data_IF_714543294009
#
_entry.id   IF_714543294009
#
_cell.length_a   1.000
_cell.length_b   1.000
_cell.length_c   1.000
_cell.angle_alpha   90.00
_cell.angle_beta   90.00
_cell.angle_gamma   90.00
#
_symmetry.space_group_name_H-M   'P 1'
#
loop_
_entity.id
_entity.type
_entity.pdbx_description
1 polymer ?
#
# COMPACT_ATOMS: atom_id res chain seq x y z
N UNK A 1 19.07 -5.40 16.41
CA UNK A 1 19.46 -5.01 15.02
C UNK A 1 17.60 -6.17 15.01
N UNK A 2 17.33 -5.93 14.49
CA UNK A 2 15.44 -6.44 14.28
C UNK A 2 15.82 -7.94 12.81
N UNK A 3 15.17 -8.53 12.66
CA UNK A 3 14.72 -9.22 11.93
C UNK A 3 14.82 -9.47 10.92
N UNK A 4 14.15 -8.23 10.27
CA UNK A 4 14.59 -7.75 8.79
C UNK A 4 15.18 -6.56 8.32
N UNK A 5 16.45 -6.85 8.88
CA UNK A 5 17.60 -5.76 8.40
C UNK A 5 17.93 -6.55 7.17
N UNK A 6 18.35 -5.73 6.43
CA UNK A 6 18.52 -5.02 5.47
C UNK A 6 17.26 -6.28 3.95
N UNK A 7 16.17 -6.11 4.36
CA UNK A 7 15.16 -6.23 3.69
C UNK A 7 14.74 -5.49 3.60
N UNK A 8 13.57 -5.47 1.96
CA UNK A 8 12.82 -4.04 1.64
C UNK A 8 11.44 -4.64 1.13
N UNK A 9 10.58 -3.79 1.89
CA UNK A 9 9.41 -3.77 1.96
C UNK A 9 8.53 -2.70 1.66
N UNK A 10 7.71 -3.10 0.03
CA UNK A 10 6.67 -2.22 -0.32
C UNK A 10 5.43 -1.78 0.45
N UNK A 11 5.21 -0.99 0.82
CA UNK A 11 3.66 -0.27 1.68
C UNK A 11 3.08 0.10 0.95
N UNK A 12 1.70 -0.51 -0.04
CA UNK A 12 0.82 1.12 -0.63
C UNK A 12 0.10 1.67 0.10
N UNK A 13 -0.52 2.91 -0.12
CA UNK A 13 -0.75 3.58 1.20
C UNK A 13 -0.26 3.94 2.80
N UNK A 14 1.04 4.19 2.53
CA UNK A 14 1.68 4.22 3.47
C UNK A 14 2.21 5.50 4.07
N UNK A 15 1.19 6.96 3.64
CA UNK A 15 1.88 7.76 3.65
C UNK A 15 1.07 8.23 5.19
N UNK A 16 1.73 8.51 6.22
CA UNK A 16 1.60 9.04 7.49
C UNK A 16 0.09 9.77 7.95
N UNK A 17 -0.07 9.17 8.68
CA UNK A 17 -1.89 9.55 9.16
C UNK A 17 -1.76 9.46 11.28
N UNK A 18 -2.23 10.53 11.76
CA UNK A 18 -1.85 10.25 13.11
C UNK A 18 -2.89 10.75 13.32
N UNK A 19 -3.62 10.24 14.39
CA UNK A 19 -4.58 10.73 15.09
C UNK A 19 -4.89 11.83 16.24
N UNK A 20 -5.68 12.32 16.83
CA UNK A 20 -5.54 13.83 17.69
C UNK A 20 -4.73 13.13 18.85
N UNK A 21 -4.74 12.28 19.35
CA UNK A 21 -4.38 11.57 20.70
C UNK A 21 -3.01 11.37 20.53
N UNK A 22 -2.20 11.05 18.71
CA UNK A 22 -0.84 10.33 18.82
C UNK A 22 -1.01 9.53 18.11
N UNK A 23 -1.59 8.69 18.44
CA UNK A 23 -2.03 7.19 18.17
C UNK A 23 -2.09 6.90 16.22
N UNK A 24 -1.42 5.51 15.52
CA UNK A 24 -1.50 5.66 14.06
C UNK A 24 -2.78 5.95 13.62
N UNK A 25 -3.53 6.65 12.29
CA UNK A 25 -4.71 6.61 12.11
C UNK A 25 -4.82 6.12 10.57
N UNK A 26 -3.60 5.19 10.48
CA UNK A 26 -4.34 4.85 8.92
C UNK A 26 -3.26 2.73 9.27
N UNK A 27 -3.64 2.25 8.55
CA UNK A 27 -3.20 0.88 8.64
C UNK A 27 -1.75 0.83 8.00
N UNK A 28 -1.95 0.93 6.81
CA UNK A 28 -0.60 1.35 6.05
C UNK A 28 0.69 2.07 6.46
N UNK A 29 0.18 3.12 6.82
CA UNK A 29 1.53 3.71 8.08
C UNK A 29 1.98 3.00 9.60
N UNK A 30 0.97 2.12 9.71
CA UNK A 30 0.74 1.30 11.07
C UNK A 30 2.08 0.16 10.32
N UNK A 31 1.87 -0.46 9.47
CA UNK A 31 2.32 -1.78 8.76
C UNK A 31 4.01 -1.27 8.66
N UNK A 32 3.93 0.05 7.49
CA UNK A 32 5.16 0.41 7.44
C UNK A 32 6.21 0.93 8.92
N UNK A 33 5.32 1.48 10.22
CA UNK A 33 6.20 1.64 11.26
C UNK A 33 6.32 0.22 12.31
N UNK A 34 5.61 -0.96 11.74
CA UNK A 34 6.15 -1.91 12.56
C UNK A 34 7.20 -2.76 12.11
N UNK A 35 7.79 -2.99 10.38
CA UNK A 35 8.57 -3.16 9.67
C UNK A 35 9.66 -2.55 9.63
N UNK A 36 9.20 -1.21 9.85
CA UNK A 36 10.53 0.05 10.34
C UNK A 36 11.52 -0.15 12.10
N UNK A 37 10.50 -0.74 12.89
CA UNK A 37 11.05 -1.70 13.91
C UNK A 37 11.86 -2.71 13.65
N UNK A 38 11.52 -3.47 13.05
CA UNK A 38 12.52 -4.57 12.63
C UNK A 38 13.06 -4.61 11.52
N UNK A 39 13.87 -3.06 11.16
CA UNK A 39 15.20 -2.66 10.51
C UNK A 39 14.71 -2.66 8.63
N UNK A 40 13.57 -3.00 8.74
CA UNK A 40 13.42 -2.94 6.81
C UNK A 40 13.65 -1.97 6.68
N UNK A 41 14.30 -1.88 5.18
CA UNK A 41 14.27 -0.74 4.14
C UNK A 41 12.69 -0.31 3.90
N UNK A 42 12.68 0.67 3.52
CA UNK A 42 10.55 0.81 3.56
C UNK A 42 10.68 1.41 2.42
N UNK A 43 9.74 1.16 1.18
CA UNK A 43 9.01 1.62 0.48
C UNK A 43 7.46 2.23 0.57
N UNK A 44 6.89 3.14 0.66
CA UNK A 44 5.88 3.31 1.34
C UNK A 44 5.25 4.28 -0.27
N UNK A 45 3.95 4.23 -0.78
CA UNK A 45 3.57 4.55 -1.90
C UNK A 45 1.98 5.28 -1.24
N UNK A 46 1.64 6.42 -2.01
CA UNK A 46 0.32 7.23 -1.93
C UNK A 46 -0.10 8.48 -2.64
N UNK A 47 -0.88 8.67 -2.70
CA UNK A 47 -1.21 10.34 -3.61
C UNK A 47 -0.95 11.55 -3.08
N UNK A 48 -0.58 11.47 -1.64
CA UNK A 48 -0.08 12.82 -0.76
C UNK A 48 1.06 13.08 -0.44
N UNK A 49 2.04 13.80 -1.07
CA UNK A 49 3.15 14.04 -1.18
C UNK A 49 3.98 14.32 -0.18
N UNK A 50 2.87 15.05 0.59
CA UNK A 50 3.70 15.71 2.15
C UNK A 50 3.45 14.36 3.27
N UNK A 51 2.40 13.70 3.26
CA UNK A 51 2.26 12.59 4.37
C UNK A 51 2.98 11.75 3.96
N UNK A 52 3.79 11.41 2.37
CA UNK A 52 4.63 10.79 2.59
C UNK A 52 6.17 10.98 2.95
N UNK A 53 6.67 12.06 2.56
CA UNK A 53 7.43 12.98 3.11
C UNK A 53 7.74 13.40 5.19
N UNK A 54 6.22 13.34 5.49
CA UNK A 54 6.00 13.08 6.97
C UNK A 54 6.46 11.90 7.41
N UNK A 55 5.68 11.11 6.62
CA UNK A 55 6.07 9.23 7.09
C UNK A 55 7.40 8.64 7.01
N UNK A 56 8.12 9.31 5.91
CA UNK A 56 10.11 9.29 6.08
C UNK A 56 10.40 9.56 6.82
N UNK A 57 10.12 10.97 7.31
CA UNK A 57 11.08 11.70 7.63
C UNK A 57 11.04 10.83 9.55
N UNK A 58 9.73 10.78 9.72
CA UNK A 58 9.50 10.45 11.30
C UNK A 58 9.66 8.91 11.63
N UNK A 59 9.89 7.83 10.19
CA UNK A 59 10.30 6.61 10.34
C UNK A 59 11.99 6.29 10.59
N UNK A 60 12.50 6.78 9.42
CA UNK A 60 13.74 7.26 9.57
C UNK A 60 14.28 8.40 10.95
N UNK A 61 13.92 8.74 11.80
CA UNK A 61 14.32 9.31 12.89
C UNK A 61 14.07 8.79 13.90
N UNK A 62 12.90 7.98 13.63
CA UNK A 62 12.91 6.67 15.18
C UNK A 62 13.60 5.12 15.14
N UNK A 63 13.39 5.27 13.85
CA UNK A 63 13.73 3.64 13.58
C UNK A 63 15.12 3.39 13.24
N UNK A 64 15.70 4.63 12.87
CA UNK A 64 17.50 4.59 11.74
C UNK A 64 17.23 3.65 10.37
N UNK A 65 15.84 3.50 9.73
CA UNK A 65 15.70 2.35 8.47
C UNK A 65 15.88 3.36 7.45
N UNK A 66 15.72 3.17 6.07
CA UNK A 66 16.00 3.93 4.86
C UNK A 66 14.34 3.57 4.49
N UNK A 67 13.96 4.70 4.25
CA UNK A 67 12.48 5.43 3.68
C UNK A 67 12.38 5.87 1.96
N UNK A 68 11.74 5.03 1.07
CA UNK A 68 11.35 5.59 -0.42
C UNK A 68 10.01 5.73 -0.43
N UNK A 69 9.86 7.32 -0.12
CA UNK A 69 8.83 7.63 -0.73
C UNK A 69 8.53 7.92 -2.11
N UNK A 70 6.98 7.05 -2.45
CA UNK A 70 7.15 7.16 -4.05
C UNK A 70 5.61 7.73 -4.43
N UNK A 71 5.03 8.67 -4.83
CA UNK A 71 4.09 8.84 -6.08
C UNK A 71 3.32 8.51 -6.80
N UNK A 72 2.21 7.24 -6.11
CA UNK A 72 1.60 6.43 -6.87
C UNK A 72 0.18 6.61 -6.67
N UNK A 73 -0.99 6.70 -8.30
CA UNK A 73 -1.91 6.71 -7.54
C UNK A 73 -3.17 5.53 -8.03
N UNK A 74 -3.12 4.25 -7.40
CA UNK A 74 -4.05 3.20 -7.29
C UNK A 74 -5.46 2.94 -8.09
N UNK A 75 -5.62 4.67 -8.26
CA UNK A 75 -6.96 4.46 -8.87
C UNK A 75 -7.32 5.21 -10.37
N UNK A 76 -5.87 5.05 -11.08
CA UNK A 76 -5.16 5.85 -11.92
C UNK A 76 -6.22 4.84 -13.28
N UNK A 77 -7.06 4.03 -12.51
CA UNK A 77 -7.18 3.29 -13.88
C UNK A 77 -6.19 2.29 -14.84
N UNK A 78 -6.22 2.52 -16.56
CA UNK A 78 -5.58 2.27 -17.42
C UNK A 78 -3.89 2.32 -17.03
N UNK A 79 -3.32 3.51 -16.34
CA UNK A 79 -2.36 3.75 -16.08
C UNK A 79 -1.80 2.81 -14.73
N UNK A 80 -2.52 1.92 -14.08
CA UNK A 80 -2.02 1.37 -12.87
C UNK A 80 -1.26 0.38 -13.07
N UNK A 81 -0.89 -0.52 -14.51
CA UNK A 81 0.11 -1.04 -14.39
C UNK A 81 1.46 -0.10 -14.59
N UNK A 82 1.59 1.17 -15.41
CA UNK A 82 3.19 1.71 -15.60
C UNK A 82 3.12 2.21 -13.57
N UNK A 83 1.93 2.30 -13.16
CA UNK A 83 2.28 3.92 -11.81
C UNK A 83 2.97 2.40 -10.88
N UNK A 84 2.82 0.71 -10.68
CA UNK A 84 3.18 0.16 -9.93
C UNK A 84 4.81 -0.86 -11.08
N UNK A 85 5.07 -0.54 -12.55
CA UNK A 85 5.90 -0.53 -13.12
C UNK A 85 7.59 0.39 -12.05
N UNK A 86 6.92 1.34 -12.09
CA UNK A 86 7.63 2.86 -11.78
C UNK A 86 8.02 2.81 -10.18
N UNK A 87 7.08 2.30 -9.43
CA UNK A 87 7.59 1.61 -8.23
C UNK A 87 8.37 0.95 -7.60
N UNK A 88 7.93 -0.07 -8.80
CA UNK A 88 9.23 -1.28 -8.84
C UNK A 88 10.75 -1.06 -9.24
N UNK A 89 10.58 -0.20 -10.36
CA UNK A 89 11.74 0.74 -10.54
C UNK A 89 12.71 0.85 -9.51
N UNK A 90 12.14 2.04 -9.07
CA UNK A 90 12.57 3.09 -8.31
C UNK A 90 12.91 2.42 -6.72
N UNK A 91 11.99 0.64 -6.54
CA UNK A 91 12.45 0.45 -5.21
C UNK A 91 13.95 -0.64 -5.62
N UNK A 92 13.73 -0.74 -7.03
CA UNK A 92 14.74 -1.79 -7.30
C UNK A 92 16.36 -1.16 -7.73
N UNK A 93 16.00 0.18 -8.09
CA UNK A 93 17.57 1.53 -8.22
C UNK A 93 17.76 1.82 -6.82
N UNK A 94 16.78 1.97 -5.66
CA UNK A 94 17.04 2.09 -4.29
C UNK A 94 17.66 0.90 -3.44
N UNK A 95 17.49 0.13 -3.64
CA UNK A 95 17.57 -1.25 -2.60
C UNK A 95 17.73 -1.98 -3.50
N UNK A 96 18.19 -2.71 -4.42
CA UNK A 96 18.22 -3.45 -4.99
C UNK A 96 17.76 -4.98 -5.12
N UNK A 97 16.67 -4.92 -4.45
CA UNK A 97 15.84 -5.91 -3.45
C UNK A 97 14.43 -5.76 -3.43
N UNK A 98 13.47 -6.51 -3.50
CA UNK A 98 12.05 -6.65 -2.74
C UNK A 98 11.50 -8.18 -1.97
N UNK A 99 11.38 -7.89 -1.05
CA UNK A 99 11.31 -8.94 -0.15
C UNK A 99 10.18 -9.33 0.44
N UNK A 100 9.12 -7.99 0.61
CA UNK A 100 7.58 -8.03 0.91
C UNK A 100 7.02 -7.26 0.00
N UNK A 101 5.99 -7.68 -0.48
CA UNK A 101 4.66 -6.83 -1.11
C UNK A 101 3.83 -6.56 0.01
N UNK A 102 3.35 -5.32 0.23
CA UNK A 102 2.07 -5.09 1.12
C UNK A 102 0.93 -4.02 0.36
N UNK A 103 -0.23 -4.87 -0.57
CA UNK A 103 -1.41 -4.57 -0.86
C UNK A 103 -2.34 -3.80 -0.09
N UNK A 104 -2.07 -2.95 0.50
CA UNK A 104 -2.66 -2.49 1.29
C UNK A 104 -3.85 -0.92 1.06
N UNK A 105 -3.09 -0.59 0.42
CA UNK A 105 -4.05 0.51 -0.73
C UNK A 105 -5.28 0.45 -1.66
N UNK A 106 -6.47 1.36 -0.95
CA UNK A 106 -7.91 0.79 -1.40
C UNK A 106 -8.62 2.15 -1.50
N UNK A 107 -9.08 2.18 -2.33
CA UNK A 107 -10.27 3.46 -2.79
C UNK A 107 -11.50 3.25 -2.87
N UNK A 108 -12.46 3.34 -2.08
CA UNK A 108 -13.75 3.23 -2.54
C UNK A 108 -15.11 4.68 -1.87
N UNK A 109 -16.26 4.53 -2.44
CA UNK A 109 -17.18 5.32 -2.72
C UNK A 109 -17.92 4.57 -1.20
N UNK A 110 -17.41 4.61 -0.07
CA UNK A 110 -18.16 4.24 1.58
C UNK A 110 -19.53 4.84 1.69
N UNK A 111 -20.37 4.62 2.33
CA UNK A 111 -21.75 4.83 2.59
C UNK A 111 -22.51 5.01 1.34
N UNK A 112 -22.82 4.47 0.34
CA UNK A 112 -23.60 4.48 -1.03
C UNK A 112 -23.76 3.09 -1.11
N UNK A 113 -25.22 2.87 -0.68
CA UNK A 113 -26.06 1.82 -1.14
C UNK A 113 -25.34 1.23 -2.57
N UNK A 114 -26.06 -0.30 -2.77
CA UNK A 114 -25.75 -0.76 -4.39
C UNK A 114 -26.92 0.15 -5.27
N UNK A 115 -28.13 0.29 -4.47
CA UNK A 115 -29.13 0.94 -5.37
C UNK A 115 -28.90 2.62 -6.12
N UNK A 116 -27.62 3.39 -5.21
CA UNK A 116 -27.48 4.57 -5.42
C UNK A 116 -25.99 4.04 -6.14
N UNK A 117 -25.54 3.14 -6.32
CA UNK A 117 -23.71 2.98 -6.60
C UNK A 117 -24.03 3.61 -8.04
N UNK A 118 -22.76 4.04 -8.67
CA UNK A 118 -22.56 4.17 -10.41
C UNK A 118 -21.30 3.19 -10.56
N UNK A 119 -21.46 3.38 -11.77
CA UNK A 119 -20.50 2.69 -12.76
C UNK A 119 -19.10 2.80 -11.95
N UNK A 120 -18.85 4.47 -12.20
CA UNK A 120 -17.61 4.99 -11.30
C UNK A 120 -16.87 4.92 -10.09
N UNK A 121 -18.33 4.17 -9.39
CA UNK A 121 -17.78 3.79 -8.35
C UNK A 121 -17.40 2.26 -8.01
N UNK A 122 -18.00 1.87 -8.71
CA UNK A 122 -17.43 0.62 -8.78
C UNK A 122 -16.02 0.07 -9.34
N UNK A 123 -15.96 1.18 -10.69
CA UNK A 123 -14.65 0.72 -11.24
C UNK A 123 -13.14 1.57 -9.63
N UNK A 124 -13.63 2.37 -9.66
CA UNK A 124 -12.58 2.93 -8.60
C UNK A 124 -12.43 1.76 -7.25
N UNK A 125 -13.43 1.14 -7.03
CA UNK A 125 -13.16 -0.07 -6.31
C UNK A 125 -12.32 -0.95 -6.78
N UNK A 126 -12.64 -1.68 -8.13
CA UNK A 126 -11.96 -2.53 -8.92
C UNK A 126 -10.31 -2.21 -9.25
N UNK A 127 -10.69 -1.01 -9.83
CA UNK A 127 -9.52 -0.57 -10.61
C UNK A 127 -8.23 -0.69 -8.98
N UNK A 128 -8.48 -0.02 -7.46
CA UNK A 128 -8.04 0.12 -6.53
C UNK A 128 -7.81 -1.07 -5.88
N UNK A 129 -8.51 -1.56 -5.87
CA UNK A 129 -8.54 -3.09 -5.01
C UNK A 129 -8.57 -4.29 -5.78
N UNK A 130 -8.35 -4.60 -7.10
CA UNK A 130 -8.25 -5.71 -7.72
C UNK A 130 -7.12 -5.35 -8.50
N UNK A 131 -7.17 -4.84 -9.76
CA UNK A 131 -6.42 -4.25 -10.58
C UNK A 131 -4.36 -4.00 -10.05
N UNK A 132 -5.02 -3.27 -9.23
CA UNK A 132 -3.65 -1.76 -8.80
C UNK A 132 -3.18 -3.43 -8.05
N UNK A 133 -3.67 -4.16 -7.59
CA UNK A 133 -3.02 -5.32 -6.43
C UNK A 133 -2.44 -6.48 -7.69
N UNK A 134 -3.13 -6.93 -8.50
CA UNK A 134 -2.60 -7.73 -9.90
C UNK A 134 -1.25 -6.67 -10.51
N UNK A 135 -1.27 -5.79 -10.76
CA UNK A 135 -0.04 -5.09 -11.68
C UNK A 135 0.93 -4.91 -10.77
N UNK A 136 0.88 -4.78 -9.26
CA UNK A 136 1.93 -4.76 -8.77
C UNK A 136 2.69 -6.10 -8.16
N UNK A 137 1.77 -7.14 -7.72
CA UNK A 137 2.39 -8.34 -7.77
C UNK A 137 2.89 -8.55 -9.19
N UNK A 138 2.61 -8.53 -10.33
CA UNK A 138 3.09 -8.88 -11.66
C UNK A 138 4.25 -8.41 -11.57
N UNK A 139 4.59 -6.75 -11.36
CA UNK A 139 5.72 -5.98 -11.30
C UNK A 139 6.73 -6.82 -10.59
N UNK A 140 6.45 -7.40 -9.15
CA UNK A 140 6.98 -7.76 -8.22
C UNK A 140 7.48 -8.71 -8.52
N UNK A 141 6.93 -9.91 -8.91
CA UNK A 141 7.20 -11.47 -9.04
C UNK A 141 8.50 -11.50 -9.88
N UNK A 142 9.20 -11.00 -10.26
CA UNK A 142 10.29 -11.44 -10.74
C UNK A 142 11.64 -11.52 -9.58
N UNK A 143 11.50 -10.32 -8.42
CA UNK A 143 12.28 -9.45 -7.25
C UNK A 143 12.11 -10.80 -6.04
N UNK A 144 10.51 -10.74 -5.73
CA UNK A 144 10.00 -11.76 -5.17
C UNK A 144 10.52 -13.13 -5.30
N UNK A 145 10.47 -13.72 -6.51
CA UNK A 145 10.79 -14.98 -6.86
C UNK A 145 12.47 -15.02 -6.14
N UNK A 146 13.01 -14.72 -6.39
CA UNK A 146 14.39 -14.31 -6.25
C UNK A 146 15.12 -14.32 -4.42
N UNK A 147 14.57 -13.27 -4.15
CA UNK A 147 14.60 -13.29 -2.64
C UNK A 147 13.28 -14.49 -1.68
N UNK A 148 12.73 -14.79 -2.79
CA UNK A 148 12.12 -16.01 -1.74
C UNK A 148 10.99 -15.31 -0.85
N UNK A 149 10.78 -14.28 -1.24
CA UNK A 149 9.84 -13.33 -0.96
C UNK A 149 8.19 -13.42 -0.59
N UNK A 150 7.58 -12.34 0.15
CA UNK A 150 6.24 -12.73 0.22
C UNK A 150 5.30 -11.61 0.37
N UNK A 151 4.30 -11.96 -0.08
CA UNK A 151 3.04 -10.85 -0.33
C UNK A 151 2.14 -10.87 0.30
N UNK A 152 1.21 -10.24 0.51
CA UNK A 152 0.25 -9.78 1.62
C UNK A 152 -0.90 -8.69 0.97
N UNK A 153 -2.07 -9.56 0.79
CA UNK A 153 -3.06 -8.49 0.27
C UNK A 153 -4.01 -8.94 1.12
N UNK A 154 -4.42 -7.54 1.19
CA UNK A 154 -5.79 -6.95 2.16
C UNK A 154 -6.85 -7.03 1.48
N UNK A 155 -7.86 -7.50 2.05
CA UNK A 155 -9.45 -7.69 2.07
C UNK A 155 -9.99 -7.40 3.14
N UNK A 156 -11.32 -7.23 2.80
CA UNK A 156 -12.44 -6.88 3.77
C UNK A 156 -13.26 -7.60 4.26
N UNK A 157 -13.54 -7.87 5.68
CA UNK A 157 -14.78 -8.82 6.33
C UNK A 157 -15.95 -8.08 5.30
N UNK A 158 -16.09 -7.35 4.80
CA UNK A 158 -17.57 -7.06 4.49
C UNK A 158 -17.53 -7.98 3.33
N UNK A 159 -16.44 -8.28 2.31
CA UNK A 159 -16.60 -9.03 1.19
C UNK A 159 -17.41 -10.59 1.42
N UNK A 160 -16.70 -11.06 3.38
CA UNK A 160 -17.19 -12.20 3.48
C UNK A 160 -18.24 -12.22 3.49
N UNK A 161 -19.06 -11.29 5.25
CA UNK A 161 -20.19 -11.27 6.13
C UNK A 161 -21.28 -10.16 5.32
N UNK A 162 -20.86 -9.22 4.21
CA UNK A 162 -21.85 -8.21 3.63
C UNK A 162 -21.56 -7.22 5.21
N UNK A 163 -21.80 -6.13 4.59
CA UNK A 163 -21.85 -4.89 5.69
C UNK A 163 -23.21 -4.18 5.00
N UNK A 164 -23.94 -3.26 6.31
CA UNK A 164 -25.08 -2.77 5.76
C UNK A 164 -24.91 -1.41 5.39
N UNK A 165 -25.69 -0.68 4.33
CA UNK A 165 -25.27 0.58 3.02
C UNK A 165 -24.33 1.07 3.02
N UNK A 166 -23.17 -0.24 2.91
CA UNK A 166 -21.96 0.21 2.14
C UNK A 166 -21.53 -1.19 1.38
N UNK A 167 -21.68 -0.61 -0.13
CA UNK A 167 -21.61 -1.47 -1.26
C UNK A 167 -20.06 -1.82 -1.67
N UNK A 168 -19.43 -0.76 -1.54
CA UNK A 168 -18.19 -0.17 -2.16
C UNK A 168 -16.61 -0.97 -1.13
N UNK A 169 -16.96 -1.28 -0.52
CA UNK A 169 -16.00 -2.80 0.50
C UNK A 169 -16.32 -4.03 0.20
N UNK A 170 -18.08 -4.53 -0.54
CA UNK A 170 -18.08 -5.99 -0.58
C UNK A 170 -17.45 -6.00 -2.16
N UNK A 171 -16.69 -5.67 -3.01
CA UNK A 171 -16.58 -5.94 -4.54
C UNK A 171 -14.91 -6.83 -4.63
N UNK A 172 -14.18 -6.49 -3.06
CA UNK A 172 -12.65 -7.29 -3.24
C UNK A 172 -12.77 -7.88 -1.91
#
# INVERSE_FOLDING_TARGET
>A
MGFLTGKTVIVTGGGRAVLSDGRCGSIGYGIATAYAKEGANIVITGRNVKKLEDAKEELERLYGVKVLPVQADISAGADNEAAAADVVKQTIDAFGRIDVLINNAQASASGVTLADHTVEQFDLAMYSGLYAVFHYMKACYPYLKETKGSVINFASGAGLFGNFGQSGCTYY
#
